data_IF_950427578344
#
_entry.id   IF_950427578344
#
_cell.length_a   1.000
_cell.length_b   1.000
_cell.length_c   1.000
_cell.angle_alpha   90.00
_cell.angle_beta   90.00
_cell.angle_gamma   90.00
#
_symmetry.space_group_name_H-M   'P 1'
#
loop_
_entity.id
_entity.type
_entity.pdbx_description
1 polymer ?
#
# COMPACT_ATOMS: atom_id res chain seq x y z
N UNK A 1 11.23 -54.81 -58.48
CA UNK A 1 10.91 -53.20 -58.05
C UNK A 1 10.56 -53.65 -56.80
N UNK A 2 11.21 -52.95 -56.06
CA UNK A 2 10.66 -52.07 -54.53
C UNK A 2 10.51 -50.75 -54.41
N UNK A 3 9.54 -50.47 -53.92
CA UNK A 3 8.94 -49.10 -53.85
C UNK A 3 9.27 -48.83 -52.45
N UNK A 4 10.17 -47.81 -52.32
CA UNK A 4 10.36 -46.67 -50.75
C UNK A 4 9.27 -46.24 -50.88
N UNK A 5 8.20 -46.40 -49.83
CA UNK A 5 7.39 -44.97 -49.74
C UNK A 5 8.41 -44.32 -48.45
N UNK A 6 8.09 -43.20 -48.64
CA UNK A 6 9.09 -42.32 -47.65
C UNK A 6 7.44 -41.61 -46.74
N UNK A 7 8.04 -41.84 -45.79
CA UNK A 7 7.11 -41.03 -44.34
C UNK A 7 7.32 -39.49 -43.91
N UNK A 8 7.07 -38.57 -44.53
CA UNK A 8 7.29 -37.15 -44.09
C UNK A 8 6.52 -37.04 -42.91
N UNK A 9 7.15 -37.29 -41.91
CA UNK A 9 6.83 -36.70 -40.47
C UNK A 9 7.01 -35.89 -40.52
N UNK A 10 5.60 -34.51 -40.42
CA UNK A 10 5.50 -32.88 -39.97
C UNK A 10 5.09 -33.07 -38.64
N UNK A 11 5.91 -32.35 -37.73
CA UNK A 11 6.37 -32.02 -36.55
C UNK A 11 5.77 -30.73 -36.38
N UNK A 12 4.45 -30.56 -36.02
CA UNK A 12 3.39 -29.72 -35.30
C UNK A 12 4.14 -29.06 -34.44
N UNK A 13 5.35 -28.14 -34.57
CA UNK A 13 5.30 -27.14 -33.25
C UNK A 13 4.55 -26.61 -33.16
N UNK A 14 3.27 -26.80 -31.91
CA UNK A 14 2.59 -26.01 -31.08
C UNK A 14 3.55 -24.98 -30.50
N UNK A 15 3.32 -23.68 -31.02
CA UNK A 15 4.20 -22.50 -29.94
C UNK A 15 2.96 -21.91 -29.27
N UNK A 16 2.53 -22.39 -27.85
CA UNK A 16 1.78 -21.69 -27.05
C UNK A 16 2.46 -19.95 -26.59
N UNK A 17 1.58 -19.53 -27.52
CA UNK A 17 1.52 -18.33 -27.27
C UNK A 17 1.30 -17.98 -25.74
N UNK A 18 2.46 -17.65 -24.46
CA UNK A 18 2.22 -17.34 -23.41
C UNK A 18 2.09 -15.92 -23.78
N UNK A 19 0.95 -15.80 -23.56
CA UNK A 19 0.15 -14.01 -23.23
C UNK A 19 0.67 -13.30 -21.95
N UNK A 20 2.23 -12.61 -22.50
CA UNK A 20 2.79 -11.82 -21.68
C UNK A 20 1.75 -10.60 -20.57
N UNK A 21 1.54 -11.02 -19.92
CA UNK A 21 0.82 -10.05 -18.87
C UNK A 21 0.89 -8.76 -19.31
N UNK A 22 0.22 -7.94 -19.46
CA UNK A 22 0.42 -6.33 -19.89
C UNK A 22 0.56 -5.80 -18.44
N UNK A 23 2.25 -4.84 -17.61
CA UNK A 23 2.58 -4.46 -17.05
C UNK A 23 0.84 -3.61 -16.86
N UNK A 24 0.88 -3.50 -15.23
CA UNK A 24 -0.22 -2.81 -14.47
C UNK A 24 0.20 -1.24 -14.86
N UNK A 25 -1.01 -0.60 -15.11
CA UNK A 25 -0.54 0.78 -15.19
C UNK A 25 -0.04 1.64 -13.77
N UNK A 26 0.88 2.35 -14.07
CA UNK A 26 1.52 3.08 -13.20
C UNK A 26 1.35 4.79 -13.16
N UNK A 27 1.21 5.40 -12.72
CA UNK A 27 1.09 7.42 -13.23
C UNK A 27 2.05 7.63 -11.53
N UNK A 28 2.64 8.86 -12.44
CA UNK A 28 3.92 9.79 -11.72
C UNK A 28 2.88 10.49 -11.20
N UNK A 29 2.95 10.64 -10.06
CA UNK A 29 2.16 11.49 -9.18
C UNK A 29 3.02 12.82 -9.58
N UNK A 30 3.68 13.12 -8.79
CA UNK A 30 5.25 13.90 -8.87
C UNK A 30 6.85 13.34 -8.43
N UNK A 31 7.60 14.80 -8.54
CA UNK A 31 9.08 14.13 -8.42
C UNK A 31 8.62 14.57 -6.59
N UNK A 32 9.50 14.15 -5.27
CA UNK A 32 9.85 13.94 -3.96
C UNK A 32 10.50 15.39 -4.42
N UNK A 33 10.45 16.17 -3.12
CA UNK A 33 11.49 16.81 -3.22
C UNK A 33 12.95 16.39 -2.49
N UNK A 34 14.14 17.12 -3.23
CA UNK A 34 15.53 16.95 -2.94
C UNK A 34 16.26 16.33 -1.57
N UNK A 35 15.47 16.21 -0.75
CA UNK A 35 15.60 15.90 0.67
C UNK A 35 15.48 14.66 0.62
N UNK A 36 14.43 13.98 -0.40
CA UNK A 36 13.72 12.43 -0.10
C UNK A 36 14.20 11.86 -0.89
N UNK A 37 15.44 11.91 -1.53
CA UNK A 37 16.55 10.97 -2.30
C UNK A 37 16.39 9.73 -1.69
N UNK A 38 16.33 8.77 -0.68
CA UNK A 38 16.39 7.89 0.03
C UNK A 38 14.98 7.93 0.81
N UNK A 39 13.84 7.69 0.45
CA UNK A 39 12.82 7.35 0.73
C UNK A 39 12.74 5.90 1.39
N UNK A 40 12.20 5.28 2.32
CA UNK A 40 12.21 3.96 2.78
C UNK A 40 10.63 3.91 3.11
N UNK A 41 9.95 4.53 4.18
CA UNK A 41 8.69 4.17 4.22
C UNK A 41 7.69 5.38 3.56
N UNK A 42 6.41 4.30 3.31
CA UNK A 42 5.17 5.08 2.96
C UNK A 42 4.35 4.69 3.90
N UNK A 43 3.37 5.48 4.25
CA UNK A 43 2.18 5.04 5.80
C UNK A 43 1.25 6.25 5.23
N UNK A 44 -0.18 5.61 5.36
CA UNK A 44 -1.36 6.79 5.40
C UNK A 44 -1.83 6.81 6.97
N UNK A 45 -1.88 8.08 7.12
CA UNK A 45 -2.43 8.63 8.84
C UNK A 45 -3.15 9.89 8.45
N UNK A 46 -4.17 9.56 9.33
CA UNK A 46 -5.37 10.66 9.60
C UNK A 46 -5.24 11.48 7.84
N UNK A 47 -5.57 10.71 6.96
CA UNK A 47 -6.49 11.55 5.54
C UNK A 47 -5.08 11.88 4.96
N UNK A 48 -4.02 11.92 5.45
CA UNK A 48 -2.60 12.20 4.71
C UNK A 48 -1.23 11.11 4.17
N UNK A 49 -0.84 11.09 3.46
CA UNK A 49 0.24 10.56 3.18
C UNK A 49 2.08 10.95 3.73
N UNK A 50 2.35 9.92 4.32
CA UNK A 50 3.62 10.25 5.18
C UNK A 50 4.71 9.21 4.65
N UNK A 51 5.62 10.14 4.64
CA UNK A 51 7.42 9.00 4.47
C UNK A 51 8.23 9.94 5.09
N UNK A 52 9.19 9.19 4.87
CA UNK A 52 10.79 9.21 5.66
C UNK A 52 11.89 8.52 5.24
N UNK A 53 13.68 9.27 5.06
CA UNK A 53 14.27 8.75 4.67
C UNK A 53 14.85 7.41 5.66
N UNK A 54 15.62 6.92 5.23
CA UNK A 54 16.12 5.60 5.70
C UNK A 54 17.40 5.55 6.83
N UNK A 55 17.54 7.11 6.47
CA UNK A 55 18.96 7.14 7.70
C UNK A 55 18.90 8.54 7.97
N UNK A 56 19.53 8.93 9.34
CA UNK A 56 19.84 10.02 10.24
C UNK A 56 19.21 10.09 10.92
N UNK A 57 18.61 11.64 11.27
CA UNK A 57 17.15 11.77 12.41
C UNK A 57 16.02 11.56 11.72
N UNK A 58 15.24 10.98 12.69
CA UNK A 58 14.03 10.56 11.99
C UNK A 58 12.83 12.34 11.84
N UNK A 59 11.95 12.18 10.41
CA UNK A 59 11.95 13.57 10.05
C UNK A 59 10.68 12.95 9.26
N UNK A 60 9.52 12.81 9.07
CA UNK A 60 8.76 12.57 8.76
C UNK A 60 7.75 13.81 7.67
N UNK A 61 7.74 13.45 6.55
CA UNK A 61 7.76 14.18 5.54
C UNK A 61 5.89 13.77 4.83
N UNK A 62 5.01 14.80 5.38
CA UNK A 62 3.72 14.78 4.35
C UNK A 62 3.49 14.92 3.56
N UNK A 63 3.25 14.37 2.66
CA UNK A 63 3.00 14.78 1.00
C UNK A 63 1.66 15.31 0.21
N UNK A 64 2.14 15.95 -0.24
CA UNK A 64 0.56 16.18 -1.08
C UNK A 64 0.44 14.79 -2.15
N UNK A 65 -0.94 14.41 -2.19
CA UNK A 65 -1.25 12.67 -2.28
C UNK A 65 -1.32 13.34 -4.34
N UNK A 66 -1.80 14.17 -4.94
CA UNK A 66 -1.81 15.35 -6.41
C UNK A 66 -0.80 15.78 -6.91
N UNK A 67 0.37 16.37 -6.56
CA UNK A 67 1.72 16.99 -6.10
C UNK A 67 2.55 16.66 -5.93
N UNK A 68 3.12 15.47 -5.07
CA UNK A 68 3.74 14.82 -4.25
C UNK A 68 4.60 15.71 -3.44
N UNK A 69 4.18 16.93 -3.38
CA UNK A 69 4.90 18.10 -2.54
C UNK A 69 5.07 18.34 -1.22
N UNK A 70 5.88 18.41 -0.69
CA UNK A 70 5.88 18.40 1.39
C UNK A 70 5.15 19.46 1.81
N UNK A 71 4.11 19.11 2.55
CA UNK A 71 3.58 20.08 3.10
C UNK A 71 3.57 20.11 4.32
N UNK A 72 3.90 19.30 4.98
CA UNK A 72 4.14 19.45 6.63
C UNK A 72 6.19 18.62 7.09
N UNK A 73 6.45 18.99 7.52
CA UNK A 73 7.48 17.88 8.31
C UNK A 73 7.19 18.12 10.12
N UNK A 74 7.91 16.62 10.25
CA UNK A 74 8.17 16.16 12.24
C UNK A 74 8.96 15.70 12.02
N UNK A 75 9.89 16.45 13.37
CA UNK A 75 11.38 16.02 13.03
C UNK A 75 10.97 15.45 14.76
N UNK A 76 12.14 14.64 14.84
CA UNK A 76 12.33 13.66 16.18
C UNK A 76 14.16 13.37 15.99
N UNK A 77 14.47 14.43 17.46
CA UNK A 77 16.20 13.87 17.52
C UNK A 77 16.26 12.28 18.42
N UNK A 78 15.96 11.57 17.37
CA UNK A 78 15.85 9.85 16.99
C UNK A 78 16.62 9.57 15.92
N UNK A 79 18.18 8.90 16.02
CA UNK A 79 18.39 8.92 14.89
C UNK A 79 18.29 6.89 14.89
N UNK A 80 18.50 6.50 13.26
CA UNK A 80 18.14 5.30 12.39
C UNK A 80 19.63 4.58 11.59
N UNK A 81 19.81 3.90 12.14
CA UNK A 81 21.13 3.16 11.23
C UNK A 81 20.60 3.08 9.70
N UNK A 82 19.51 2.45 9.50
CA UNK A 82 18.86 1.58 8.16
C UNK A 82 17.58 1.77 8.79
N UNK A 83 17.25 2.73 8.85
CA UNK A 83 15.01 2.82 8.76
C UNK A 83 14.39 2.10 7.62
N UNK A 84 13.51 1.01 7.54
CA UNK A 84 13.23 0.32 6.35
C UNK A 84 11.86 0.78 5.83
N UNK A 85 10.86 0.72 7.05
CA UNK A 85 9.81 0.76 7.16
C UNK A 85 8.66 1.01 8.36
N UNK A 86 7.96 1.67 7.71
CA UNK A 86 6.96 2.16 8.70
C UNK A 86 5.55 1.66 9.14
N UNK A 87 5.41 0.90 10.39
CA UNK A 87 4.41 -0.21 10.20
C UNK A 87 3.23 0.54 11.39
N UNK A 88 1.44 0.50 11.14
CA UNK A 88 0.57 1.13 12.18
C UNK A 88 0.02 0.27 12.76
N UNK A 89 -0.60 0.42 13.74
CA UNK A 89 -2.13 -0.04 14.45
C UNK A 89 -3.10 1.49 14.55
N UNK A 90 -3.97 1.35 15.74
CA UNK A 90 -5.04 2.02 15.96
C UNK A 90 -4.12 2.99 16.92
N UNK A 91 -3.03 2.86 17.43
CA UNK A 91 -2.49 3.43 18.45
C UNK A 91 -0.97 3.91 18.30
N UNK A 92 -0.43 3.19 17.59
CA UNK A 92 0.87 2.59 17.58
C UNK A 92 1.75 3.23 16.21
N UNK A 93 2.96 3.95 16.04
CA UNK A 93 4.10 3.84 14.96
C UNK A 93 4.90 2.78 14.94
N UNK A 94 4.90 2.13 14.30
CA UNK A 94 6.47 1.11 14.56
C UNK A 94 7.69 1.22 13.40
N UNK A 95 8.53 2.23 13.59
CA UNK A 95 9.76 2.44 13.21
C UNK A 95 10.81 1.20 12.62
N UNK A 96 10.82 0.77 11.55
CA UNK A 96 11.91 -0.51 11.80
C UNK A 96 13.21 -0.11 10.98
N UNK A 97 14.03 -0.57 12.19
CA UNK A 97 15.61 0.32 11.75
C UNK A 97 16.19 -1.05 12.00
N UNK A 98 15.96 -1.68 11.25
CA UNK A 98 16.70 -3.22 10.59
C UNK A 98 17.20 -3.37 9.42
N UNK A 99 17.12 -2.19 8.57
CA UNK A 99 18.23 -2.75 7.18
C UNK A 99 19.34 -3.35 7.22
N UNK A 100 19.62 -4.24 6.97
CA UNK A 100 21.03 -5.53 6.85
C UNK A 100 21.65 -5.55 5.92
N UNK A 101 21.89 -5.18 4.47
CA UNK A 101 22.71 -4.78 3.71
C UNK A 101 23.80 -4.21 3.58
N UNK A 102 24.88 -4.25 5.00
CA UNK A 102 25.73 -3.42 5.01
C UNK A 102 27.13 -4.64 4.55
N UNK A 103 28.53 -4.59 4.58
CA UNK A 103 29.66 -4.98 4.75
C UNK A 103 29.43 -6.38 5.97
N UNK A 104 29.00 -6.09 7.03
CA UNK A 104 28.91 -6.32 8.29
C UNK A 104 27.42 -6.56 8.82
N UNK A 105 26.43 -7.98 8.92
CA UNK A 105 25.41 -8.38 9.62
C UNK A 105 25.47 -7.53 10.94
N UNK A 106 24.19 -6.93 10.83
CA UNK A 106 24.05 -6.37 11.59
C UNK A 106 23.54 -7.06 13.58
N UNK A 107 23.61 -6.95 14.67
CA UNK A 107 23.22 -7.52 15.72
C UNK A 107 22.52 -6.68 16.65
N UNK A 108 22.17 -5.29 16.33
CA UNK A 108 21.81 -4.43 17.28
C UNK A 108 19.89 -3.80 16.83
N UNK A 109 19.71 -4.56 15.29
CA UNK A 109 17.98 -5.32 14.60
C UNK A 109 16.94 -4.69 15.70
N UNK A 110 16.38 -3.51 15.88
CA UNK A 110 15.34 -3.05 16.73
C UNK A 110 14.50 -2.44 15.91
N UNK A 111 12.72 -1.95 16.78
CA UNK A 111 11.77 -1.34 15.73
C UNK A 111 11.68 -0.43 17.20
N UNK A 112 11.33 0.54 16.67
CA UNK A 112 11.04 1.85 17.83
C UNK A 112 9.81 1.88 17.36
N UNK A 113 8.65 2.34 18.85
CA UNK A 113 7.49 2.13 18.79
C UNK A 113 7.33 3.45 19.47
N UNK A 114 6.16 4.25 19.25
CA UNK A 114 5.60 5.41 19.79
C UNK A 114 4.47 5.44 19.28
N UNK A 115 3.60 6.23 20.29
CA UNK A 115 2.38 6.69 20.21
C UNK A 115 2.00 7.37 19.44
N UNK A 116 0.99 7.25 18.40
CA UNK A 116 0.51 8.30 17.79
C UNK A 116 0.07 9.67 18.30
N UNK A 117 -0.75 9.52 19.33
CA UNK A 117 -0.73 10.75 20.37
C UNK A 117 0.11 11.31 20.80
N UNK A 118 1.56 10.79 20.84
CA UNK A 118 2.71 11.78 21.28
C UNK A 118 2.80 12.60 20.04
N UNK A 119 2.88 12.00 19.12
CA UNK A 119 3.64 12.31 17.43
C UNK A 119 2.83 14.20 17.21
N UNK A 120 1.28 13.75 17.40
CA UNK A 120 0.55 15.13 17.19
C UNK A 120 0.60 16.51 18.65
N UNK A 121 1.45 15.66 19.73
CA UNK A 121 1.81 16.87 20.44
C UNK A 121 3.27 17.20 20.34
N UNK A 122 3.81 16.76 19.08
CA UNK A 122 5.06 16.99 19.26
C UNK A 122 6.03 16.01 20.38
N UNK A 123 5.91 15.46 20.85
CA UNK A 123 6.68 14.42 21.79
C UNK A 123 7.09 13.00 21.53
N UNK A 124 8.78 13.33 21.16
CA UNK A 124 8.99 12.23 20.86
C UNK A 124 9.66 10.74 21.62
N UNK A 125 8.79 10.13 21.95
CA UNK A 125 9.24 8.85 23.14
C UNK A 125 8.91 7.37 22.31
N UNK A 126 10.12 6.80 23.11
CA UNK A 126 10.24 5.72 21.71
C UNK A 126 10.06 4.81 23.17
N UNK A 127 9.43 3.45 22.68
CA UNK A 127 9.77 2.19 23.10
C UNK A 127 10.40 1.19 22.20
N UNK A 128 11.36 0.24 23.17
CA UNK A 128 12.23 -0.61 22.00
C UNK A 128 11.60 -1.98 21.76
N UNK A 129 11.71 -2.56 20.76
CA UNK A 129 11.55 -4.01 20.40
C UNK A 129 12.70 -4.67 19.90
N UNK A 130 13.92 -5.21 20.25
CA UNK A 130 14.71 -5.61 20.32
C UNK A 130 15.10 -7.25 19.64
N UNK A 131 15.47 -7.34 18.21
CA UNK A 131 15.07 -8.29 17.78
C UNK A 131 16.41 -9.13 17.46
N UNK A 132 16.43 -10.27 17.33
CA UNK A 132 17.57 -11.38 16.24
C UNK A 132 16.59 -12.31 15.37
N UNK A 133 16.75 -13.14 14.10
CA UNK A 133 15.86 -13.81 13.93
C UNK A 133 16.71 -15.39 14.12
N UNK A 134 15.75 -16.31 13.92
CA UNK A 134 15.93 -17.43 14.40
C UNK A 134 17.26 -18.32 13.17
N UNK A 135 18.02 -18.76 14.09
CA UNK A 135 19.01 -19.43 13.00
C UNK A 135 20.14 -18.09 12.10
N UNK A 136 20.08 -17.01 13.02
CA UNK A 136 21.01 -15.60 12.34
C UNK A 136 22.03 -15.90 13.32
N UNK A 137 23.51 -15.86 12.60
CA UNK A 137 24.62 -15.63 13.31
C UNK A 137 25.22 -14.81 12.70
N UNK A 138 25.10 -13.30 13.29
CA UNK A 138 26.07 -11.97 12.18
C UNK A 138 27.86 -12.33 12.59
N UNK A 139 28.06 -12.89 13.96
CA UNK A 139 29.32 -13.07 14.27
C UNK A 139 30.23 -14.12 13.48
N UNK A 140 29.67 -14.99 12.71
CA UNK A 140 30.29 -16.07 11.97
C UNK A 140 30.05 -15.72 10.29
N UNK A 141 29.37 -14.78 10.05
CA UNK A 141 29.18 -14.08 8.54
C UNK A 141 30.64 -13.40 8.03
N UNK A 142 31.61 -12.90 9.18
CA UNK A 142 32.55 -12.38 8.11
C UNK A 142 32.15 -10.97 7.54
N UNK A 143 33.07 -10.41 7.16
CA UNK A 143 33.14 -9.46 6.52
C UNK A 143 32.37 -9.49 4.54
N UNK A 144 31.75 -9.16 4.15
CA UNK A 144 31.25 -9.41 2.68
C UNK A 144 31.58 -8.62 1.96
N UNK A 145 31.77 -8.44 0.59
CA UNK A 145 31.82 -7.55 -0.51
C UNK A 145 30.79 -7.26 -1.42
N UNK A 146 29.45 -7.74 -0.84
CA UNK A 146 28.11 -7.74 -2.01
C UNK A 146 27.11 -7.71 -0.49
N UNK A 147 26.20 -7.50 -0.72
CA UNK A 147 24.48 -7.87 0.14
C UNK A 147 24.49 -9.30 -0.39
N UNK A 148 24.15 -10.14 0.43
CA UNK A 148 24.40 -11.47 0.09
C UNK A 148 23.39 -12.26 1.02
N UNK A 149 23.08 -11.70 1.88
CA UNK A 149 22.19 -11.86 3.19
C UNK A 149 20.48 -12.26 3.15
N UNK A 150 20.00 -13.18 3.23
CA UNK A 150 18.66 -13.19 3.44
C UNK A 150 17.90 -12.70 4.60
N UNK A 151 18.61 -12.19 5.49
CA UNK A 151 18.39 -11.32 6.78
C UNK A 151 18.27 -10.02 6.35
N UNK A 152 18.17 -9.23 5.14
CA UNK A 152 17.96 -7.58 5.25
C UNK A 152 16.18 -7.49 4.94
N UNK A 153 15.77 -7.02 6.45
CA UNK A 153 14.38 -6.93 6.32
C UNK A 153 14.42 -5.19 5.63
N UNK A 154 12.94 -5.47 5.11
CA UNK A 154 13.14 -4.37 3.93
C UNK A 154 11.61 -3.69 4.19
N UNK A 155 10.38 -4.41 4.96
CA UNK A 155 9.30 -4.65 4.53
C UNK A 155 8.67 -5.30 6.16
N UNK A 156 7.50 -4.17 7.04
CA UNK A 156 6.83 -4.49 8.14
C UNK A 156 5.38 -4.18 7.99
N UNK A 157 4.31 -5.31 8.49
CA UNK A 157 3.35 -4.48 9.24
C UNK A 157 2.65 -4.79 10.24
N UNK A 158 1.81 -4.20 11.24
CA UNK A 158 0.96 -4.42 12.23
C UNK A 158 -0.21 -5.04 12.14
N UNK A 159 -0.49 -6.54 12.97
CA UNK A 159 -1.54 -6.98 12.41
C UNK A 159 -2.38 -7.78 13.68
N UNK A 160 -3.21 -7.57 14.21
CA UNK A 160 -3.79 -8.48 15.10
C UNK A 160 -2.09 -7.80 16.64
N UNK A 161 -1.61 -8.68 17.45
CA UNK A 161 -1.44 -8.79 18.24
C UNK A 161 0.38 -8.77 18.01
N UNK A 162 0.77 -8.83 16.43
CA UNK A 162 2.30 -8.77 15.83
C UNK A 162 2.35 -8.24 15.14
N UNK A 163 3.46 -7.89 14.54
CA UNK A 163 4.65 -7.66 13.84
C UNK A 163 4.80 -8.63 12.56
N UNK A 164 4.88 -8.47 11.48
CA UNK A 164 5.19 -9.72 10.46
C UNK A 164 5.80 -8.35 9.58
N UNK A 165 7.16 -9.13 9.45
CA UNK A 165 8.32 -8.62 8.91
C UNK A 165 8.49 -10.06 7.46
N UNK A 166 9.11 -8.77 6.63
CA UNK A 166 9.52 -9.54 5.03
C UNK A 166 10.94 -9.19 4.67
N UNK A 167 11.66 -10.15 4.71
CA UNK A 167 12.71 -10.11 4.58
C UNK A 167 13.24 -9.90 3.13
N UNK A 168 13.90 -8.84 2.14
CA UNK A 168 14.90 -9.04 1.28
C UNK A 168 15.80 -9.81 1.08
N UNK A 169 15.93 -10.91 -0.05
CA UNK A 169 16.64 -12.12 0.36
C UNK A 169 17.10 -11.88 -1.02
N UNK A 170 18.46 -11.42 -1.57
CA UNK A 170 19.65 -11.20 -2.64
C UNK A 170 19.67 -12.15 -3.35
N UNK A 171 20.30 -13.42 -2.81
CA UNK A 171 20.16 -14.38 -3.16
C UNK A 171 19.64 -15.66 -3.60
N UNK A 172 17.86 -15.67 -2.87
CA UNK A 172 16.88 -16.78 -3.30
C UNK A 172 16.31 -16.08 -4.36
N UNK A 173 16.14 -14.18 -3.94
CA UNK A 173 14.87 -13.68 -4.65
C UNK A 173 13.43 -13.63 -3.97
N UNK A 174 13.04 -14.76 -3.13
CA UNK A 174 12.12 -14.95 -1.97
C UNK A 174 12.03 -14.09 -0.65
N UNK A 175 11.12 -14.13 -0.25
CA UNK A 175 10.72 -13.31 0.53
C UNK A 175 10.40 -14.45 1.61
N UNK A 176 10.86 -14.14 3.29
CA UNK A 176 10.78 -14.59 4.53
C UNK A 176 9.77 -14.32 5.57
N UNK A 177 8.49 -14.06 5.58
CA UNK A 177 7.91 -13.73 6.34
C UNK A 177 8.66 -14.08 7.69
N UNK A 178 8.47 -13.36 9.04
CA UNK A 178 8.84 -13.24 10.80
C UNK A 178 7.72 -12.75 11.39
N UNK A 179 7.53 -12.89 12.52
CA UNK A 179 6.70 -12.47 13.55
C UNK A 179 7.44 -12.40 14.41
N UNK A 180 7.03 -10.96 15.18
CA UNK A 180 7.69 -10.24 16.48
C UNK A 180 6.07 -9.82 17.50
N UNK A 181 6.23 -9.99 18.59
CA UNK A 181 5.08 -9.30 19.30
C UNK A 181 5.02 -8.34 19.10
N UNK A 182 4.00 -6.89 19.10
CA UNK A 182 4.23 -6.04 19.42
C UNK A 182 4.82 -4.83 20.57
N UNK A 183 4.90 -5.68 21.79
CA UNK A 183 5.29 -5.08 22.69
C UNK A 183 6.41 -4.82 23.07
N UNK A 184 7.04 -3.92 24.10
CA UNK A 184 8.56 -3.71 24.13
C UNK A 184 8.82 -4.85 24.58
N UNK A 185 10.37 -5.35 24.27
CA UNK A 185 11.37 -6.60 25.17
C UNK A 185 12.36 -6.63 23.35
N UNK A 186 13.01 -8.01 24.40
CA UNK A 186 14.20 -8.24 23.30
C UNK A 186 12.96 -10.02 23.25
N UNK A 187 13.73 -10.37 21.67
CA UNK A 187 12.83 -11.14 20.88
C UNK A 187 13.72 -11.84 19.69
N UNK A 188 13.38 -13.01 19.55
CA UNK A 188 13.29 -13.90 18.84
C UNK A 188 12.88 -14.05 17.40
N UNK A 189 12.81 -13.47 16.67
CA UNK A 189 11.82 -13.68 15.36
C UNK A 189 11.88 -15.05 14.43
N UNK A 190 10.77 -15.40 14.75
CA UNK A 190 10.30 -16.84 14.16
C UNK A 190 9.86 -16.95 12.91
N UNK A 191 10.05 -17.53 11.32
CA UNK A 191 10.10 -17.89 10.50
C UNK A 191 8.36 -18.14 10.41
N UNK A 192 7.44 -17.62 9.29
CA UNK A 192 6.01 -18.46 9.09
C UNK A 192 6.18 -18.94 7.95
N UNK A 193 6.68 -17.94 7.06
CA UNK A 193 6.80 -18.96 5.36
C UNK A 193 7.73 -18.09 4.41
N UNK A 194 7.88 -19.04 3.88
CA UNK A 194 9.01 -18.56 2.38
C UNK A 194 7.97 -18.41 1.02
N UNK A 195 7.91 -17.27 1.03
CA UNK A 195 7.39 -17.21 -0.81
C UNK A 195 8.27 -16.78 -2.11
N UNK A 196 8.35 -17.31 -3.27
CA UNK A 196 8.52 -16.60 -3.84
C UNK A 196 8.18 -15.37 -5.09
N UNK A 197 8.74 -14.85 -4.82
CA UNK A 197 8.18 -13.15 -5.23
C UNK A 197 9.23 -12.82 -6.36
N UNK A 198 9.96 -13.76 -7.06
CA UNK A 198 10.82 -13.18 -7.64
C UNK A 198 11.33 -12.05 -8.24
N UNK A 199 11.96 -11.42 -6.81
CA UNK A 199 12.28 -10.28 -6.89
C UNK A 199 13.12 -9.76 -5.19
N UNK A 200 13.31 -8.27 -5.10
CA UNK A 200 13.56 -7.98 -4.21
C UNK A 200 12.22 -7.34 -3.08
N UNK A 201 11.83 -7.78 -2.26
CA UNK A 201 11.14 -7.03 -1.63
C UNK A 201 11.55 -5.62 -0.63
N UNK A 202 10.82 -4.86 -0.86
CA UNK A 202 11.05 -3.18 -0.20
C UNK A 202 10.30 -2.72 0.90
N UNK A 203 9.02 -2.84 0.74
CA UNK A 203 8.38 -1.92 1.29
C UNK A 203 6.62 -3.21 1.48
N UNK A 204 5.85 -2.64 2.58
CA UNK A 204 4.12 -3.25 3.05
C UNK A 204 3.34 -2.60 2.99
N UNK A 205 1.94 -3.00 2.88
CA UNK A 205 1.23 -2.02 3.27
C UNK A 205 -0.02 -3.33 2.99
N UNK A 206 -0.90 -3.36 4.75
CA UNK A 206 -2.02 -4.25 4.85
C UNK A 206 -2.73 -3.65 4.85
N UNK A 207 -3.97 -4.04 4.48
CA UNK A 207 -5.33 -3.13 4.50
C UNK A 207 -6.66 -4.09 4.88
N UNK A 208 -7.23 -3.63 5.68
CA UNK A 208 -8.39 -4.51 6.22
C UNK A 208 -10.20 -4.02 5.78
N UNK A 209 -10.70 -4.22 5.35
CA UNK A 209 -12.11 -4.15 5.12
C UNK A 209 -13.54 -4.82 6.05
N UNK A 210 -14.11 -4.46 7.14
CA UNK A 210 -15.46 -5.44 7.13
C UNK A 210 -15.97 -4.55 6.27
N UNK A 211 -16.95 -6.53 6.16
CA UNK A 211 -17.92 -6.40 4.93
C UNK A 211 -19.25 -7.56 5.30
N UNK A 212 -20.01 -7.41 5.34
CA UNK A 212 -21.39 -8.37 5.85
C UNK A 212 -20.57 -9.96 6.17
N UNK A 213 -19.75 -10.36 4.71
CA UNK A 213 -19.46 -11.79 4.80
C UNK A 213 -18.62 -12.09 5.64
N UNK A 214 -17.75 -11.05 6.49
CA UNK A 214 -16.52 -10.60 7.53
C UNK A 214 -15.33 -9.77 7.01
N UNK A 215 -14.11 -9.77 7.25
CA UNK A 215 -12.70 -9.11 7.37
C UNK A 215 -12.98 -9.36 6.26
N UNK A 216 -12.51 -8.68 4.82
CA UNK A 216 -11.70 -8.69 3.74
C UNK A 216 -10.25 -8.35 4.12
N UNK A 217 -9.43 -8.82 3.75
CA UNK A 217 -7.58 -8.73 4.14
C UNK A 217 -6.73 -8.28 2.36
N UNK A 218 -6.24 -7.44 2.41
CA UNK A 218 -5.46 -7.00 1.57
C UNK A 218 -3.70 -7.24 1.86
N UNK A 219 -2.57 -8.06 1.44
CA UNK A 219 -1.20 -7.50 2.22
C UNK A 219 -0.86 -7.74 0.50
N UNK A 220 -0.16 -6.41 0.41
CA UNK A 220 0.46 -5.63 -0.55
C UNK A 220 2.23 -5.52 -0.63
N UNK A 221 3.26 -6.03 -1.23
CA UNK A 221 4.51 -5.92 -0.69
C UNK A 221 4.84 -5.27 -2.26
N UNK A 222 5.59 -4.07 -2.07
CA UNK A 222 6.46 -3.81 -3.44
C UNK A 222 8.06 -4.10 -3.63
N UNK A 223 8.40 -4.09 -4.52
CA UNK A 223 9.82 -4.46 -4.96
C UNK A 223 10.50 -4.18 -5.98
N UNK A 224 11.51 -4.81 -6.50
CA UNK A 224 11.99 -4.63 -7.62
C UNK A 224 12.80 -5.79 -8.39
N UNK A 225 12.84 -6.13 -9.37
CA UNK A 225 13.81 -7.75 -10.05
C UNK A 225 14.75 -6.84 -9.93
N UNK A 226 15.94 -7.99 -9.89
CA UNK A 226 17.11 -7.55 -10.24
C UNK A 226 17.39 -7.15 -11.37
N UNK A 227 16.63 -6.92 -12.54
CA UNK A 227 16.69 -5.86 -13.94
C UNK A 227 16.47 -4.15 -13.53
N UNK A 228 16.18 -4.16 -12.02
CA UNK A 228 15.10 -2.80 -11.14
C UNK A 228 13.85 -2.49 -12.01
N UNK A 229 13.50 -3.37 -12.54
CA UNK A 229 11.90 -3.56 -12.93
C UNK A 229 11.10 -3.48 -11.43
N UNK A 230 10.29 -2.56 -11.76
CA UNK A 230 9.15 -2.91 -10.25
C UNK A 230 7.99 -3.22 -10.38
N UNK A 231 7.57 -3.95 -8.99
CA UNK A 231 6.56 -5.06 -9.13
C UNK A 231 5.55 -4.91 -7.53
N UNK A 232 4.19 -4.92 -7.82
CA UNK A 232 3.47 -5.45 -6.89
C UNK A 232 3.51 -6.52 -6.68
N UNK A 233 3.40 -7.51 -5.28
CA UNK A 233 3.08 -8.81 -4.98
C UNK A 233 1.83 -8.65 -3.84
N UNK A 234 0.52 -9.00 -4.48
CA UNK A 234 -0.34 -8.66 -3.84
C UNK A 234 -1.34 -10.33 -3.25
N UNK A 235 -1.16 -10.00 -2.02
CA UNK A 235 -2.21 -11.24 -1.06
C UNK A 235 -3.28 -11.55 -0.56
N UNK A 236 -4.34 -11.86 -0.84
CA UNK A 236 -5.87 -11.69 -0.80
C UNK A 236 -6.82 -12.96 -0.77
N UNK A 237 -7.82 -13.09 0.39
CA UNK A 237 -8.45 -14.18 0.41
C UNK A 237 -7.54 -15.09 1.15
N UNK A 238 -7.39 -14.77 2.21
CA UNK A 238 -6.77 -15.52 3.72
C UNK A 238 -7.27 -15.17 5.02
N UNK A 239 -7.31 -16.28 5.67
CA UNK A 239 -7.46 -15.91 7.10
C UNK A 239 -6.90 -15.57 7.94
N UNK A 240 -7.29 -14.68 8.83
CA UNK A 240 -6.63 -13.97 9.98
C UNK A 240 -4.60 -13.36 9.51
N UNK A 241 -3.94 -14.37 9.68
CA UNK A 241 -2.65 -13.98 9.49
C UNK A 241 -1.76 -14.75 8.44
N UNK A 242 -2.53 -16.21 7.87
CA UNK A 242 -2.25 -16.54 7.27
C UNK A 242 -2.07 -16.07 5.98
N UNK A 243 -0.78 -15.46 5.42
CA UNK A 243 -1.38 -14.40 4.28
C UNK A 243 -0.85 -15.45 2.97
N UNK A 244 0.19 -16.61 3.19
CA UNK A 244 0.53 -17.47 1.70
C UNK A 244 -0.65 -18.07 1.78
N UNK A 245 -2.08 -18.15 2.55
CA UNK A 245 -3.04 -19.34 1.95
C UNK A 245 -3.89 -19.22 1.13
N UNK A 246 -3.87 -17.91 0.60
CA UNK A 246 -4.90 -16.77 -0.25
C UNK A 246 -4.69 -16.98 -1.45
N UNK A 247 -4.99 -16.31 -2.46
CA UNK A 247 -4.84 -15.94 -3.54
C UNK A 247 -3.54 -14.62 -3.68
N UNK A 248 -2.61 -14.97 -4.43
CA UNK A 248 -1.07 -14.23 -4.96
C UNK A 248 -1.08 -13.82 -6.04
N UNK A 249 -0.67 -12.31 -6.45
CA UNK A 249 -0.41 -11.75 -7.73
C UNK A 249 0.41 -11.12 -7.76
N UNK A 250 2.07 -11.47 -8.64
CA UNK A 250 2.90 -10.43 -9.19
C UNK A 250 2.45 -9.62 -10.39
N UNK A 251 2.22 -8.67 -10.11
CA UNK A 251 2.16 -7.29 -11.10
C UNK A 251 3.57 -6.67 -11.12
N UNK A 252 4.17 -6.70 -12.42
CA UNK A 252 5.20 -5.99 -12.78
C UNK A 252 4.29 -4.13 -13.12
N UNK A 253 5.04 -3.31 -12.59
CA UNK A 253 4.34 -1.67 -12.86
C UNK A 253 4.78 -1.44 -14.19
N UNK A 254 4.05 -0.67 -14.83
CA UNK A 254 4.66 0.28 -16.15
C UNK A 254 5.57 1.41 -16.57
N UNK A 255 6.81 1.06 -15.47
CA UNK A 255 8.04 1.64 -15.16
C UNK A 255 9.09 1.35 -15.47
N UNK A 256 9.96 2.32 -16.14
CA UNK A 256 11.23 2.42 -17.15
C UNK A 256 11.91 1.28 -15.79
N UNK A 257 13.63 0.64 -16.24
CA UNK A 257 14.26 -0.01 -15.64
C UNK A 257 15.16 0.86 -14.93
N UNK A 258 15.47 0.58 -13.93
CA UNK A 258 16.02 1.18 -12.68
C UNK A 258 15.08 2.13 -11.88
N UNK A 259 14.04 1.70 -11.76
CA UNK A 259 12.85 2.66 -10.94
C UNK A 259 12.82 1.33 -9.43
N UNK A 260 13.44 2.13 -8.21
CA UNK A 260 13.48 0.81 -7.44
C UNK A 260 12.31 1.45 -6.56
N UNK A 261 11.50 0.77 -6.44
CA UNK A 261 10.17 1.14 -5.25
C UNK A 261 10.85 0.41 -3.89
N UNK A 262 10.27 1.63 -2.99
CA UNK A 262 10.81 1.17 -1.48
C UNK A 262 9.61 1.52 -0.42
N UNK A 263 8.79 2.05 -1.11
CA UNK A 263 7.44 2.20 0.37
C UNK A 263 6.29 2.22 -0.54
N UNK A 264 5.10 1.42 0.12
CA UNK A 264 3.91 1.39 -1.08
C UNK A 264 2.69 1.74 0.53
N UNK A 265 1.84 2.42 0.27
CA UNK A 265 0.37 2.58 1.22
C UNK A 265 -0.55 2.94 0.17
N UNK A 266 -2.24 2.53 1.33
CA UNK A 266 -3.31 2.39 0.63
C UNK A 266 -3.68 2.90 1.69
N UNK A 267 -4.89 3.43 1.43
CA UNK A 267 -6.21 3.86 2.48
C UNK A 267 -7.49 3.44 2.28
N UNK A 268 -7.44 2.55 1.04
CA UNK A 268 -8.77 1.78 0.97
C UNK A 268 -8.78 0.24 0.19
N UNK A 269 -7.24 -0.14 0.72
CA UNK A 269 -7.01 -1.42 -0.62
C UNK A 269 -6.89 -1.82 -2.05
N UNK A 270 -7.46 -0.68 -2.90
CA UNK A 270 -7.44 -0.31 -4.21
C UNK A 270 -6.85 0.62 -4.76
N UNK A 271 -6.88 1.60 -4.03
CA UNK A 271 -5.53 2.65 -4.70
C UNK A 271 -4.44 2.69 -3.86
N UNK A 272 -3.67 2.58 -4.63
CA UNK A 272 -1.76 2.29 -3.46
C UNK A 272 -1.27 3.96 -4.39
N UNK A 273 -0.24 3.93 -3.18
CA UNK A 273 0.93 4.62 -3.84
C UNK A 273 2.22 4.07 -3.19
N UNK A 274 2.88 4.61 -3.96
CA UNK A 274 4.29 4.09 -4.07
C UNK A 274 5.37 5.54 -3.82
N UNK A 275 6.63 4.99 -3.33
CA UNK A 275 7.83 5.71 -3.91
C UNK A 275 8.70 5.21 -4.18
N UNK A 276 9.60 5.68 -4.98
CA UNK A 276 10.88 4.88 -5.43
C UNK A 276 12.15 5.77 -5.18
N UNK A 277 12.89 5.62 -4.61
CA UNK A 277 14.37 5.75 -4.48
C UNK A 277 14.94 6.94 -5.87
N UNK A 278 16.15 8.04 -5.86
CA UNK A 278 16.26 8.77 -6.47
C UNK A 278 17.72 7.31 -6.97
N UNK A 279 17.67 7.24 -8.55
CA UNK A 279 18.98 6.42 -8.66
C UNK A 279 19.44 7.04 -9.94
N UNK A 280 20.88 6.72 -9.76
CA UNK A 280 21.64 7.69 -10.84
C UNK A 280 23.78 6.21 -11.17
N UNK A 281 23.27 5.51 -11.85
CA UNK A 281 24.01 4.63 -12.27
C UNK A 281 23.59 3.65 -13.82
N UNK A 282 25.11 3.45 -13.90
CA UNK A 282 25.15 2.86 -15.59
C UNK A 282 24.44 3.40 -16.32
N UNK A 283 24.53 5.31 -16.82
CA UNK A 283 24.02 5.73 -17.63
C UNK A 283 22.15 6.17 -17.74
N UNK A 284 21.53 5.34 -16.89
CA UNK A 284 20.10 5.63 -16.16
C UNK A 284 20.09 6.28 -14.71
N UNK A 285 19.27 7.19 -14.81
CA UNK A 285 18.96 8.03 -14.23
C UNK A 285 17.58 8.51 -13.84
N UNK A 286 16.89 8.22 -13.11
CA UNK A 286 15.42 8.47 -12.25
C UNK A 286 15.64 8.90 -10.62
N UNK A 287 14.35 10.12 -11.05
CA UNK A 287 14.45 10.76 -9.51
C UNK A 287 13.68 10.29 -8.85
N UNK A 288 13.95 10.42 -7.41
CA UNK A 288 12.57 10.19 -6.64
C UNK A 288 11.46 10.63 -6.80
N UNK A 289 10.01 9.77 -6.54
CA UNK A 289 8.93 10.15 -7.37
C UNK A 289 8.28 9.20 -6.11
N UNK A 290 6.16 9.78 -6.44
CA UNK A 290 5.58 9.31 -5.63
C UNK A 290 4.65 8.78 -6.88
N UNK A 291 4.60 7.88 -6.94
CA UNK A 291 3.49 6.82 -7.77
C UNK A 291 2.08 6.13 -7.33
N UNK A 292 1.37 6.44 -8.08
CA UNK A 292 -0.22 5.53 -7.99
C UNK A 292 -0.52 4.30 -9.16
N UNK A 293 -0.72 3.64 -8.35
CA UNK A 293 -1.83 2.24 -9.19
C UNK A 293 -3.32 1.97 -8.46
N UNK A 294 -3.64 1.35 -9.49
CA UNK A 294 -5.07 1.37 -9.27
C UNK A 294 -5.34 -0.29 -9.37
N UNK A 295 -5.78 -1.13 -8.26
CA UNK A 295 -5.82 -2.41 -8.15
C UNK A 295 -7.47 -2.76 -8.20
N UNK A 296 -8.43 -1.91 -8.23
CA UNK A 296 -9.73 -2.21 -8.58
C UNK A 296 -10.17 -3.10 -9.49
N UNK A 297 -9.46 -3.29 -10.91
CA UNK A 297 -9.99 -4.03 -11.25
C UNK A 297 -9.71 -5.88 -10.81
N UNK A 298 -8.43 -6.06 -10.00
CA UNK A 298 -8.21 -7.41 -9.54
C UNK A 298 -8.87 -7.68 -8.05
N UNK A 299 -9.05 -6.15 -7.03
CA UNK A 299 -9.30 -6.47 -5.67
C UNK A 299 -11.05 -6.08 -5.95
N UNK A 300 -11.72 -5.32 -6.89
CA UNK A 300 -12.59 -4.77 -6.56
C UNK A 300 -14.16 -5.87 -6.19
N UNK A 301 -14.23 -6.79 -7.06
CA UNK A 301 -15.37 -7.55 -6.24
C UNK A 301 -14.89 -8.27 -5.31
N UNK A 302 -13.91 -8.65 -4.58
CA UNK A 302 -13.02 -8.96 -3.58
C UNK A 302 -13.78 -8.04 -2.08
N UNK A 303 -13.16 -6.79 -2.21
CA UNK A 303 -13.39 -5.49 -1.32
C UNK A 303 -14.65 -4.89 -1.29
N UNK A 304 -15.36 -5.28 -2.40
CA UNK A 304 -16.68 -4.55 -2.24
C UNK A 304 -18.16 -5.64 -2.67
N UNK A 305 -17.89 -6.79 -2.29
CA UNK A 305 -19.02 -8.11 -2.65
C UNK A 305 -20.42 -7.41 -2.81
N UNK A 306 -21.13 -6.27 -2.39
CA UNK A 306 -22.29 -5.86 -2.51
C UNK A 306 -22.49 -5.21 -3.94
N UNK A 307 -21.74 -4.95 -4.69
CA UNK A 307 -21.90 -4.77 -5.91
C UNK A 307 -22.56 -5.47 -6.71
N UNK A 308 -23.89 -6.15 -6.59
CA UNK A 308 -24.34 -7.71 -7.14
C UNK A 308 -23.78 -7.97 -8.40
N UNK A 309 -23.22 -8.72 -9.04
CA UNK A 309 -22.89 -9.18 -10.29
C UNK A 309 -24.71 -9.86 -11.03
N UNK A 310 -25.31 -9.03 -10.97
CA UNK A 310 -26.30 -9.40 -12.47
C UNK A 310 -25.37 -9.11 -13.05
N UNK A 311 -25.28 -10.70 -13.75
CA UNK A 311 -24.67 -10.58 -15.15
C UNK A 311 -25.50 -9.74 -16.28
N UNK A 312 -24.81 -8.66 -16.38
CA UNK A 312 -25.14 -7.72 -17.51
C UNK A 312 -25.19 -8.56 -18.63
N UNK A 313 -26.94 -8.19 -18.90
CA UNK A 313 -27.24 -8.76 -20.07
C UNK A 313 -26.61 -7.44 -21.66
N UNK A 314 -25.99 -7.89 -22.23
CA UNK A 314 -25.64 -6.54 -23.47
C UNK A 314 -26.62 -6.17 -23.58
N UNK A 315 -27.47 -4.71 -23.06
CA UNK A 315 -27.99 -4.07 -23.82
C UNK A 315 -27.61 -2.39 -23.93
N UNK A 316 -26.67 -1.67 -24.76
CA UNK A 316 -27.37 -0.77 -25.35
C UNK A 316 -28.18 -0.02 -24.81
N UNK A 317 -27.76 1.03 -24.24
CA UNK A 317 -29.41 1.96 -23.52
C UNK A 317 -28.79 2.76 -21.90
N UNK A 318 -28.59 3.79 -22.56
CA UNK A 318 -28.52 5.05 -21.70
C UNK A 318 -27.32 4.78 -20.52
N UNK A 319 -26.29 6.01 -20.59
CA UNK A 319 -25.69 6.30 -19.59
C UNK A 319 -26.72 6.98 -18.05
N UNK A 320 -26.47 6.41 -16.84
CA UNK A 320 -27.25 6.96 -15.90
C UNK A 320 -26.32 7.91 -15.66
N UNK A 321 -26.87 9.27 -15.70
CA UNK A 321 -26.71 10.48 -15.12
C UNK A 321 -25.90 10.32 -13.78
N UNK A 322 -24.61 11.02 -13.14
CA UNK A 322 -24.77 10.94 -12.61
C UNK A 322 -24.94 11.96 -11.41
N UNK A 323 -25.77 11.95 -10.26
CA UNK A 323 -26.35 13.00 -9.36
C UNK A 323 -25.60 14.25 -9.38
N UNK A 324 -25.89 15.56 -9.99
CA UNK A 324 -25.90 16.51 -9.74
C UNK A 324 -25.61 16.98 -8.43
N UNK A 325 -24.30 17.62 -7.59
CA UNK A 325 -25.02 18.35 -6.30
C UNK A 325 -24.14 19.09 -6.68
N UNK A 326 -25.11 20.73 -6.28
CA UNK A 326 -24.11 21.64 -5.79
C UNK A 326 -24.95 22.97 -5.43
N UNK A 327 -24.00 23.98 -5.54
CA UNK A 327 -22.82 24.79 -5.45
C UNK A 327 -22.13 23.38 -4.42
N UNK A 328 -20.85 23.10 -4.77
CA UNK A 328 -19.90 22.38 -4.28
C UNK A 328 -18.28 22.47 -4.74
N UNK A 329 -17.65 23.61 -3.71
CA UNK A 329 -17.99 24.10 -2.54
C UNK A 329 -19.35 24.83 -2.08
N UNK A 330 -19.51 24.55 -1.22
CA UNK A 330 -21.20 25.47 -0.52
C UNK A 330 -20.60 26.15 0.28
N UNK A 331 -21.56 27.76 0.66
CA UNK A 331 -21.47 28.53 1.52
C UNK A 331 -22.87 27.81 2.96
N UNK A 332 -23.80 27.30 2.54
CA UNK A 332 -24.47 26.57 3.11
C UNK A 332 -26.15 25.81 2.17
N UNK A 333 -26.18 25.98 1.38
CA UNK A 333 -27.27 25.30 1.11
C UNK A 333 -26.63 24.22 -0.69
N UNK A 334 -26.88 23.08 -0.45
CA UNK A 334 -26.72 22.04 -2.06
C UNK A 334 -28.40 22.23 -2.40
N UNK A 335 -28.12 21.76 -3.71
CA UNK A 335 -29.18 21.29 -4.73
C UNK A 335 -28.41 20.27 -5.02
N UNK A 336 -29.93 18.99 -5.26
CA UNK A 336 -29.25 17.68 -5.15
C UNK A 336 -30.40 17.24 -6.74
N UNK A 337 -29.75 16.97 -8.25
CA UNK A 337 -30.00 16.68 -8.85
C UNK A 337 -30.25 15.47 -9.20
N UNK A 338 -31.01 14.65 -8.72
CA UNK A 338 -31.45 13.27 -8.71
C UNK A 338 -32.93 13.35 -8.36
N UNK A 339 -33.63 12.48 -9.40
CA UNK A 339 -35.23 12.99 -9.05
C UNK A 339 -36.08 11.92 -8.40
N UNK A 340 -35.22 10.74 -8.19
CA UNK A 340 -35.27 9.53 -7.25
C UNK A 340 -34.91 9.56 -6.28
N UNK A 341 -34.21 10.38 -5.25
CA UNK A 341 -33.53 10.43 -4.33
C UNK A 341 -35.12 10.37 -2.99
N UNK A 342 -35.05 9.51 -2.13
CA UNK A 342 -35.82 9.14 -0.83
C UNK A 342 -34.81 9.81 0.21
N UNK A 343 -33.48 9.13 0.41
CA UNK A 343 -32.86 9.85 1.67
C UNK A 343 -31.45 10.60 1.35
N UNK A 344 -31.47 11.74 2.29
CA UNK A 344 -30.19 12.34 2.23
C UNK A 344 -29.63 12.01 3.82
N UNK A 345 -28.29 12.05 3.63
CA UNK A 345 -27.59 12.08 4.87
C UNK A 345 -26.49 12.49 4.81
N UNK A 346 -25.66 13.45 5.70
CA UNK A 346 -24.90 14.08 5.87
C UNK A 346 -24.05 13.42 7.00
N UNK A 347 -22.62 12.98 6.50
CA UNK A 347 -21.75 12.48 7.54
C UNK A 347 -20.35 13.21 7.96
N UNK A 348 -19.55 13.40 9.00
CA UNK A 348 -18.37 13.69 9.27
C UNK A 348 -17.17 12.85 8.88
N UNK A 349 -15.78 13.30 8.47
CA UNK A 349 -14.73 12.44 8.51
C UNK A 349 -15.05 10.93 9.11
N UNK A 350 -15.57 11.10 10.27
CA UNK A 350 -15.25 9.75 11.08
C UNK A 350 -17.06 8.82 11.03
N UNK A 351 -17.42 9.11 9.78
CA UNK A 351 -18.58 8.19 9.45
C UNK A 351 -19.75 8.72 10.37
N UNK A 352 -19.81 9.44 11.52
CA UNK A 352 -20.99 10.16 12.37
C UNK A 352 -22.10 11.15 11.44
N UNK A 353 -23.20 10.65 11.43
CA UNK A 353 -24.32 11.30 11.34
C UNK A 353 -24.81 12.19 11.74
N UNK A 354 -24.05 13.28 10.81
CA UNK A 354 -24.37 15.08 11.39
C UNK A 354 -25.96 15.82 10.98
N UNK A 355 -26.67 15.16 9.91
CA UNK A 355 -28.21 15.74 9.15
C UNK A 355 -28.40 14.68 8.14
N UNK A 356 -29.77 14.46 8.22
CA UNK A 356 -30.38 14.24 8.11
C UNK A 356 -31.45 14.17 7.13
N UNK A 357 -32.32 14.32 6.36
CA UNK A 357 -33.57 14.61 5.26
C UNK A 357 -33.96 13.35 4.40
N UNK A 358 -35.38 13.58 4.57
CA UNK A 358 -36.30 12.69 3.79
C UNK A 358 -36.38 13.47 2.24
N UNK A 359 -36.63 12.83 1.50
CA UNK A 359 -37.27 13.60 0.22
C UNK A 359 -37.06 14.58 -0.29
N UNK A 360 -35.62 15.36 -0.78
CA UNK A 360 -35.23 16.75 -0.54
C UNK A 360 -34.44 16.87 -1.70
N UNK A 361 -34.54 18.02 -2.69
CA UNK A 361 -34.08 18.52 -3.39
C UNK A 361 -32.67 19.38 -3.19
N UNK A 362 -32.96 19.57 -1.77
CA UNK A 362 -32.20 20.49 -1.31
C UNK A 362 -31.62 20.34 0.09
N UNK A 363 -30.46 20.32 0.44
CA UNK A 363 -30.04 20.37 1.73
C UNK A 363 -29.46 21.64 2.14
N UNK A 364 -30.18 22.21 3.85
CA UNK A 364 -29.18 23.31 3.97
C UNK A 364 -28.24 22.28 5.21
N UNK A 365 -26.88 23.20 4.85
CA UNK A 365 -25.61 23.12 6.05
C UNK A 365 -25.54 24.24 6.61
N UNK A 366 -26.00 24.90 7.15
CA UNK A 366 -25.76 26.09 7.87
C UNK A 366 -25.43 26.39 9.09
N UNK A 367 -25.78 25.53 9.80
CA UNK A 367 -25.34 24.60 11.27
C UNK A 367 -24.06 23.63 11.35
N UNK A 368 -23.57 23.50 9.99
CA UNK A 368 -21.93 22.76 9.87
C UNK A 368 -20.99 23.85 10.09
N UNK A 369 -19.99 23.08 10.76
CA UNK A 369 -18.80 23.85 10.49
C UNK A 369 -18.66 24.10 9.40
N UNK A 370 -17.27 24.80 9.06
CA UNK A 370 -16.58 24.57 7.42
C UNK A 370 -15.58 23.21 7.43
N UNK A 371 -15.60 22.90 6.83
CA UNK A 371 -14.99 21.66 6.54
C UNK A 371 -15.46 20.80 5.46
N UNK A 372 -14.78 19.34 5.57
CA UNK A 372 -15.39 18.81 4.41
C UNK A 372 -16.47 17.18 5.16
N UNK A 373 -17.62 17.07 4.16
CA UNK A 373 -18.08 16.30 4.57
C UNK A 373 -18.42 15.20 3.39
N UNK A 374 -19.39 14.28 4.09
CA UNK A 374 -19.70 12.92 2.63
C UNK A 374 -21.13 12.74 2.80
N UNK A 375 -21.86 13.40 1.61
CA UNK A 375 -23.88 13.64 1.42
C UNK A 375 -23.52 12.00 1.07
N UNK A 376 -24.36 11.02 1.62
CA UNK A 376 -25.07 10.25 1.56
C UNK A 376 -26.76 10.26 0.64
N UNK A 377 -26.63 9.58 -0.38
CA UNK A 377 -27.96 10.13 -1.08
C UNK A 377 -28.79 8.00 -1.26
N UNK A 378 -29.75 7.92 -0.67
CA UNK A 378 -30.31 6.63 -1.28
C UNK A 378 -31.54 6.94 -1.78
N UNK A 379 -32.14 6.44 -3.07
CA UNK A 379 -32.84 6.63 -3.91
C UNK A 379 -33.76 5.65 -3.48
N UNK A 380 -35.24 5.66 -4.27
CA UNK A 380 -36.46 5.24 -4.16
C UNK A 380 -36.20 3.45 -4.01
N UNK A 381 -34.88 2.79 -5.09
CA UNK A 381 -34.85 1.49 -5.30
C UNK A 381 -34.19 1.05 -4.72
N UNK A 382 -33.47 1.59 -3.42
CA UNK A 382 -32.57 1.09 -2.53
C UNK A 382 -31.29 1.66 -2.53
N UNK A 383 -30.74 2.11 -4.30
CA UNK A 383 -29.24 2.45 -4.63
C UNK A 383 -28.83 3.84 -3.69
N UNK A 384 -27.24 3.36 -3.30
CA UNK A 384 -26.80 4.48 -2.38
C UNK A 384 -25.59 5.01 -3.18
N UNK A 385 -25.44 6.37 -3.35
CA UNK A 385 -24.80 7.39 -3.82
C UNK A 385 -23.74 8.42 -2.93
N UNK A 386 -22.48 8.56 -2.77
CA UNK A 386 -22.14 9.19 -2.14
C UNK A 386 -20.96 10.00 -2.62
N UNK A 387 -21.63 10.82 -1.68
CA UNK A 387 -20.47 13.07 -2.58
C UNK A 387 -19.48 13.65 -1.85
N UNK A 388 -18.96 13.82 -1.94
CA UNK A 388 -17.49 14.20 -1.53
C UNK A 388 -18.74 16.05 -1.21
N UNK A 389 -19.04 16.63 0.22
CA UNK A 389 -19.05 18.18 0.29
C UNK A 389 -18.03 18.83 0.83
N UNK A 390 -18.02 20.63 0.46
CA UNK A 390 -17.03 21.10 1.11
C UNK A 390 -17.66 22.15 1.31
N UNK A 391 -17.92 22.31 2.67
CA UNK A 391 -18.80 24.04 3.66
C UNK A 391 -17.74 24.70 3.59
N UNK A 392 -17.76 25.87 2.95
CA UNK A 392 -17.03 27.08 2.85
C UNK A 392 -17.70 28.22 3.76
#
# INVERSE_FOLDING_TARGET
>A
MEKHAAFIFILLVTCSLQTIAQPLATTVVGELDSGLGNTSALFYWENRLWTSNDHGNLTLHCLDTLTAATLQQVGCDTSFNDMEEVAQDSVYFYFGDFGNNHERLRNDLRILRMRKSDLTRGICRFDTIAFTYSGYDPAGAGARRLPTTDYDCEAMVAVGDSLFLFTKQWSSRHTTCFALPKEPGTYTALPRFTMDVDGLVTGACHTARITPEGTRQVLALCGYSLLLKPFVFVMYGFDGTAFNQGHHDRLELSKPIGTQTEAIASADGLHYWLTNEAFSRFGISQPAQLLSIDLSTLLGDYLRPDSSHAAVPSLTGEMEEEPAVYPNPTDGTLTIDLPDAEKLEVLDSTGRLLLHSDASHTLDLRDLEFGTYLLRITTRQGNVVSRKIIKQ
#
